data_IF_591024518904
#
_entry.id   IF_591024518904
#
_cell.length_a   1.000
_cell.length_b   1.000
_cell.length_c   1.000
_cell.angle_alpha   90.00
_cell.angle_beta   90.00
_cell.angle_gamma   90.00
#
_symmetry.space_group_name_H-M   'P 1'
#
loop_
_entity.id
_entity.type
_entity.pdbx_description
1 polymer ?
#
# COMPACT_ATOMS: atom_id res chain seq x y z
N UNK A 1 15.95 21.54 9.55
CA UNK A 1 15.94 20.84 7.90
C UNK A 1 15.20 19.57 8.72
N UNK A 2 13.90 19.20 9.03
CA UNK A 2 13.31 18.13 9.57
C UNK A 2 12.36 17.45 8.56
N UNK A 3 12.22 16.40 8.78
CA UNK A 3 11.55 15.11 8.10
C UNK A 3 10.64 14.94 6.62
N UNK A 4 10.61 16.36 5.91
CA UNK A 4 10.51 16.53 5.11
C UNK A 4 10.41 15.26 3.65
N UNK A 5 11.86 15.06 3.22
CA UNK A 5 11.97 13.69 2.51
C UNK A 5 11.12 12.25 2.99
N UNK A 6 10.82 12.20 4.57
CA UNK A 6 10.24 10.98 5.24
C UNK A 6 8.68 10.85 4.98
N UNK A 7 8.17 12.36 5.47
CA UNK A 7 6.79 12.57 5.06
C UNK A 7 6.44 12.18 3.43
N UNK A 8 7.16 12.94 2.55
CA UNK A 8 6.80 12.17 1.33
C UNK A 8 6.78 11.19 1.09
N UNK A 9 8.51 10.47 1.22
CA UNK A 9 7.80 8.69 1.44
C UNK A 9 6.70 8.50 2.11
N UNK A 10 6.11 8.16 2.97
CA UNK A 10 5.09 7.68 3.87
C UNK A 10 3.98 8.30 2.87
N UNK A 11 3.61 9.60 2.53
CA UNK A 11 2.47 10.07 1.69
C UNK A 11 2.65 9.18 0.25
N UNK A 12 3.44 8.80 -0.23
CA UNK A 12 3.38 8.01 -1.47
C UNK A 12 3.32 6.86 -1.11
N UNK A 13 3.59 5.89 -0.14
CA UNK A 13 3.26 4.57 0.39
C UNK A 13 1.53 3.93 0.76
N UNK A 14 1.11 5.16 1.32
CA UNK A 14 -0.18 5.40 1.37
C UNK A 14 -1.09 5.39 0.52
N UNK A 15 -0.79 6.48 -0.42
CA UNK A 15 -1.07 6.33 -1.86
C UNK A 15 -1.37 5.67 -2.81
N UNK A 16 -0.33 4.97 -2.65
CA UNK A 16 -0.08 3.33 -3.36
C UNK A 16 -1.62 2.31 -2.62
N UNK A 17 -1.32 2.28 -1.20
CA UNK A 17 -1.87 1.30 -0.13
C UNK A 17 -3.80 1.88 -0.91
N UNK A 18 -3.93 3.22 -1.01
CA UNK A 18 -5.44 3.74 -1.36
C UNK A 18 -5.65 2.79 -2.97
N UNK A 19 -5.10 3.18 -3.09
CA UNK A 19 -5.00 2.82 -5.16
C UNK A 19 -5.58 1.38 -4.81
N UNK A 20 -4.65 0.73 -4.46
CA UNK A 20 -4.72 -0.41 -4.20
C UNK A 20 -5.98 -1.34 -3.44
N UNK A 21 -6.63 -0.40 -2.67
CA UNK A 21 -8.01 -1.02 -2.44
C UNK A 21 -8.67 -0.48 -3.09
N UNK A 22 -8.20 0.58 -3.72
CA UNK A 22 -10.35 0.58 -5.12
C UNK A 22 -10.17 -0.36 -6.06
N UNK A 23 -9.08 -0.99 -6.01
CA UNK A 23 -8.82 -1.88 -7.25
C UNK A 23 -9.75 -3.10 -6.79
N UNK A 24 -9.07 -3.25 -5.75
CA UNK A 24 -10.11 -4.74 -4.45
C UNK A 24 -11.59 -4.37 -4.61
N UNK A 25 -11.67 -3.15 -4.23
CA UNK A 25 -12.98 -2.85 -4.09
C UNK A 25 -13.68 -3.33 -5.44
N UNK A 26 -12.91 -2.39 -6.80
CA UNK A 26 -13.71 -2.62 -7.97
C UNK A 26 -13.72 -4.22 -8.54
N UNK A 27 -12.75 -4.85 -8.38
CA UNK A 27 -12.83 -6.37 -8.58
C UNK A 27 -14.23 -6.71 -7.68
N UNK A 28 -14.28 -6.54 -6.24
CA UNK A 28 -14.91 -7.61 -5.73
C UNK A 28 -16.57 -7.03 -6.12
N UNK A 29 -17.08 -5.86 -6.63
CA UNK A 29 -17.95 -5.18 -7.26
C UNK A 29 -18.70 -6.24 -8.57
N UNK A 30 -17.19 -6.46 -9.62
CA UNK A 30 -17.40 -6.78 -11.04
C UNK A 30 -16.97 -8.33 -10.93
N UNK A 31 -17.01 -8.99 -9.81
CA UNK A 31 -16.91 -10.69 -9.45
C UNK A 31 -16.45 -11.12 -11.17
N UNK A 32 -15.92 -11.54 -11.69
CA UNK A 32 -15.48 -13.03 -11.91
C UNK A 32 -14.59 -13.93 -11.75
N UNK A 33 -14.76 -15.46 -11.58
CA UNK A 33 -13.70 -16.23 -10.63
C UNK A 33 -12.37 -16.36 -11.40
N UNK A 34 -12.05 -15.61 -12.07
CA UNK A 34 -10.36 -15.86 -12.66
C UNK A 34 -9.34 -14.69 -12.00
N UNK A 35 -10.08 -13.90 -10.81
CA UNK A 35 -9.38 -12.80 -10.46
C UNK A 35 -8.62 -12.66 -9.14
N UNK A 36 -8.33 -14.53 -8.77
CA UNK A 36 -7.40 -14.59 -7.86
C UNK A 36 -6.33 -14.13 -7.75
N UNK A 37 -5.67 -14.21 -9.11
CA UNK A 37 -3.84 -13.52 -9.44
C UNK A 37 -3.73 -12.36 -9.40
N UNK A 38 -5.04 -11.83 -9.14
CA UNK A 38 -4.65 -10.57 -9.27
C UNK A 38 -4.97 -10.00 -7.57
N UNK A 39 -6.16 -10.30 -7.12
CA UNK A 39 -6.62 -10.33 -5.76
C UNK A 39 -5.13 -10.27 -5.12
N UNK A 40 -4.50 -11.33 -4.93
CA UNK A 40 -3.50 -11.59 -4.33
C UNK A 40 -2.20 -11.01 -4.89
N UNK A 41 -1.78 -10.50 -6.01
CA UNK A 41 -1.09 -9.73 -6.35
C UNK A 41 -1.00 -8.02 -5.60
N UNK A 42 -2.57 -7.88 -5.81
CA UNK A 42 -2.51 -6.55 -4.41
C UNK A 42 -2.79 -6.49 -3.48
N UNK A 43 -2.83 -7.72 -2.58
CA UNK A 43 -2.87 -8.14 -1.29
C UNK A 43 -0.97 -7.76 -1.01
N UNK A 44 -0.29 -8.31 -1.67
CA UNK A 44 1.27 -8.65 -1.49
C UNK A 44 1.55 -7.03 -1.59
N UNK A 45 1.04 -6.35 -2.51
CA UNK A 45 1.33 -4.90 -2.47
C UNK A 45 0.99 -4.00 -1.64
N UNK A 46 0.22 -4.25 -0.79
CA UNK A 46 -0.81 -3.28 0.45
C UNK A 46 0.58 -3.99 1.53
N UNK A 47 0.63 -5.23 1.77
CA UNK A 47 1.47 -5.50 2.48
C UNK A 47 2.63 -5.22 2.40
N UNK A 48 3.63 -5.13 1.92
CA UNK A 48 4.94 -4.30 0.89
C UNK A 48 4.83 -3.21 1.56
N UNK A 49 3.43 -2.17 1.40
CA UNK A 49 3.85 -1.05 1.18
C UNK A 49 3.37 -0.47 3.09
N UNK A 50 2.56 -1.31 3.70
CA UNK A 50 2.30 -0.73 5.26
C UNK A 50 3.54 -1.42 5.55
N UNK A 51 5.04 -2.37 5.64
CA UNK A 51 6.05 -2.95 6.04
C UNK A 51 7.06 -1.66 6.08
N UNK A 52 6.71 -1.01 4.18
CA UNK A 52 7.76 0.32 4.19
C UNK A 52 7.37 1.08 5.08
N UNK A 53 6.54 1.79 5.02
CA UNK A 53 5.75 2.41 5.85
C UNK A 53 6.18 2.26 7.52
N UNK A 54 5.71 1.16 8.48
CA UNK A 54 6.05 0.52 9.66
C UNK A 54 7.62 1.01 9.82
N UNK A 55 8.70 0.24 8.82
CA UNK A 55 10.08 0.57 8.81
C UNK A 55 10.32 1.97 9.02
N UNK A 56 9.75 2.47 8.10
CA UNK A 56 10.27 4.12 7.93
C UNK A 56 9.91 4.89 9.32
N UNK A 57 8.76 4.56 9.84
CA UNK A 57 8.31 5.26 11.06
C UNK A 57 9.00 4.36 12.63
N UNK A 58 9.71 3.42 12.19
CA UNK A 58 10.57 2.72 13.43
C UNK A 58 11.79 3.64 13.22
N UNK A 59 12.57 3.41 12.57
CA UNK A 59 13.76 3.88 11.83
C UNK A 59 14.27 5.19 12.35
N UNK A 60 13.03 6.55 12.45
CA UNK A 60 12.94 7.41 13.04
C UNK A 60 13.26 7.38 14.61
N UNK A 61 12.98 6.22 15.20
CA UNK A 61 13.00 6.56 16.57
C UNK A 61 14.30 6.64 17.07
N UNK A 62 15.34 5.74 16.74
CA UNK A 62 16.79 5.36 16.05
C UNK A 62 17.98 6.57 16.46
#
# INVERSE_FOLDING_TARGET
MGNEPLDTSIKEAFSEIYRDLDKLVFIANNANIFNQHEVSRIEKSIKQNVKAVEYLLVSQKR
#
